data_IF_475075801570
#
_entry.id   IF_475075801570
#
_cell.length_a   1.000
_cell.length_b   1.000
_cell.length_c   1.000
_cell.angle_alpha   90.00
_cell.angle_beta   90.00
_cell.angle_gamma   90.00
#
_symmetry.space_group_name_H-M   'P 1'
#
loop_
_entity.id
_entity.type
_entity.pdbx_description
1 polymer ?
#
# COMPACT_ATOMS: atom_id res chain seq x y z
N UNK A 1 -15.14 28.79 -55.51
CA UNK A 1 -15.23 28.67 -54.06
C UNK A 1 -14.61 26.96 -53.72
N UNK A 2 -12.95 26.98 -53.36
CA UNK A 2 -12.78 25.27 -52.95
C UNK A 2 -12.74 25.29 -51.40
N UNK A 3 -13.01 24.16 -51.39
CA UNK A 3 -12.65 23.47 -50.27
C UNK A 3 -11.50 22.90 -49.63
N UNK A 4 -10.58 23.61 -48.15
CA UNK A 4 -9.24 23.36 -47.97
C UNK A 4 -9.51 22.32 -46.99
N UNK A 5 -8.83 21.37 -47.85
CA UNK A 5 -8.60 19.55 -47.37
C UNK A 5 -7.12 20.27 -46.09
N UNK A 6 -7.75 19.68 -44.37
CA UNK A 6 -6.96 20.21 -43.52
C UNK A 6 -6.18 18.51 -43.59
N UNK A 7 -5.37 18.23 -43.98
CA UNK A 7 -4.44 16.92 -43.81
C UNK A 7 -4.12 16.89 -41.80
N UNK A 8 -5.02 16.41 -41.34
CA UNK A 8 -4.47 15.44 -39.77
C UNK A 8 -3.79 14.31 -39.83
N UNK A 9 -2.53 15.16 -39.79
CA UNK A 9 -1.11 14.57 -39.62
C UNK A 9 -1.20 13.11 -38.88
N UNK A 10 -1.56 12.18 -38.73
CA UNK A 10 -1.37 10.80 -38.05
C UNK A 10 -0.13 10.65 -37.50
N UNK A 11 0.25 11.31 -36.43
CA UNK A 11 1.10 11.47 -35.01
C UNK A 11 1.77 9.87 -35.53
N UNK A 12 2.61 9.48 -35.89
CA UNK A 12 3.28 7.80 -35.28
C UNK A 12 3.85 7.93 -34.12
N UNK A 13 3.29 7.25 -33.07
CA UNK A 13 3.84 7.09 -31.77
C UNK A 13 5.31 5.47 -32.25
N UNK A 14 6.09 6.54 -31.49
CA UNK A 14 7.37 5.03 -31.48
C UNK A 14 6.56 3.88 -30.68
N UNK A 15 7.12 2.91 -31.23
CA UNK A 15 7.08 1.49 -30.39
C UNK A 15 7.68 1.40 -28.82
N UNK A 16 8.54 1.93 -28.31
CA UNK A 16 9.38 2.34 -27.48
C UNK A 16 8.28 2.65 -26.72
N UNK A 17 7.59 3.93 -26.92
CA UNK A 17 7.07 4.62 -26.03
C UNK A 17 5.11 3.74 -25.69
N UNK A 18 4.81 2.76 -26.73
CA UNK A 18 4.11 2.04 -26.22
C UNK A 18 4.24 1.35 -25.40
N UNK A 19 5.52 0.92 -25.70
CA UNK A 19 5.64 -0.48 -24.31
C UNK A 19 6.09 -0.23 -22.51
N UNK A 20 6.63 1.09 -22.79
CA UNK A 20 6.46 1.92 -21.26
C UNK A 20 5.30 2.17 -20.99
N UNK A 21 4.31 2.43 -21.99
CA UNK A 21 2.57 2.55 -21.62
C UNK A 21 2.06 1.47 -21.25
N UNK A 22 1.96 0.94 -21.55
CA UNK A 22 1.78 -0.84 -21.16
C UNK A 22 2.35 -1.33 -19.99
N UNK A 23 3.54 -1.17 -19.75
CA UNK A 23 4.07 -1.25 -18.62
C UNK A 23 3.23 -0.44 -16.97
N UNK A 24 3.40 0.89 -17.90
CA UNK A 24 2.55 1.74 -16.77
C UNK A 24 1.06 1.31 -16.73
N UNK A 25 0.24 0.74 -17.73
CA UNK A 25 -0.67 0.31 -17.72
C UNK A 25 -1.13 -1.61 -17.12
N UNK A 26 -0.59 -1.73 -16.03
CA UNK A 26 -1.08 -2.81 -15.58
C UNK A 26 -1.87 -2.01 -14.85
N UNK A 27 -3.35 -2.42 -15.18
CA UNK A 27 -4.21 -2.27 -13.69
C UNK A 27 -3.96 -2.10 -12.64
N UNK A 28 -3.27 -1.15 -11.50
CA UNK A 28 -3.15 -0.80 -10.32
C UNK A 28 -3.81 -1.69 -9.48
N UNK A 29 -3.42 -3.09 -9.41
CA UNK A 29 -3.67 -4.16 -8.04
C UNK A 29 -3.44 -3.32 -7.13
N UNK A 30 -4.21 -3.03 -5.75
CA UNK A 30 -3.58 -2.51 -5.23
C UNK A 30 -4.32 -3.74 -3.80
N UNK A 31 -3.24 -3.81 -3.01
CA UNK A 31 -3.77 -4.36 -1.56
C UNK A 31 -4.08 -3.53 -0.72
N UNK A 32 -5.43 -3.71 -0.11
CA UNK A 32 -5.73 -3.29 1.17
C UNK A 32 -5.66 -4.06 2.15
N UNK A 33 -5.41 -2.97 3.43
CA UNK A 33 -5.43 -3.75 4.93
C UNK A 33 -5.89 -2.86 5.47
N UNK A 34 -7.10 -3.51 6.22
CA UNK A 34 -8.03 -3.24 7.38
C UNK A 34 -6.82 -3.56 8.88
N UNK A 35 -6.51 -2.15 9.65
CA UNK A 35 -5.98 -2.42 10.45
C UNK A 35 -6.96 -2.12 11.45
N UNK A 36 -6.74 -3.44 12.50
CA UNK A 36 -7.80 -2.89 14.08
C UNK A 36 -6.46 -2.90 15.33
N UNK A 37 -6.12 -1.88 15.93
CA UNK A 37 -5.37 -1.27 16.57
C UNK A 37 -6.12 -1.31 18.18
N UNK A 38 -5.81 -2.30 19.04
CA UNK A 38 -6.18 -1.91 20.47
C UNK A 38 -5.40 -1.12 21.84
N UNK A 39 -5.62 -0.36 21.83
CA UNK A 39 -4.73 0.17 23.31
C UNK A 39 -5.15 -0.64 24.56
N UNK A 40 -4.03 -1.77 24.91
CA UNK A 40 -4.66 -1.63 26.56
C UNK A 40 -3.61 -1.10 27.58
N UNK A 41 -2.43 -0.22 27.32
CA UNK A 41 -1.89 0.66 27.80
C UNK A 41 -3.36 1.29 28.78
N UNK A 42 -2.56 1.29 30.05
CA UNK A 42 -3.10 2.45 30.98
C UNK A 42 -3.19 3.98 30.56
N UNK A 43 -2.00 4.33 30.11
CA UNK A 43 -1.85 5.76 30.15
C UNK A 43 -2.29 5.84 28.98
N UNK A 44 -2.77 5.35 27.50
CA UNK A 44 -3.07 5.57 26.17
C UNK A 44 -1.47 5.65 25.14
N UNK A 45 -1.46 5.17 23.78
CA UNK A 45 -0.70 5.56 23.17
C UNK A 45 -0.57 6.79 22.26
N UNK A 46 0.05 6.74 21.80
CA UNK A 46 0.40 7.72 20.58
C UNK A 46 1.34 6.67 19.25
N UNK A 47 0.41 6.23 18.11
CA UNK A 47 0.00 5.60 16.91
C UNK A 47 0.25 6.92 16.20
N UNK A 48 1.54 6.08 15.18
CA UNK A 48 1.13 6.67 13.54
C UNK A 48 1.62 5.56 12.59
N UNK A 49 1.80 6.13 11.57
CA UNK A 49 2.54 5.06 10.21
C UNK A 49 3.79 5.41 9.40
N UNK A 50 4.77 4.85 9.57
CA UNK A 50 5.61 5.11 8.25
C UNK A 50 5.49 4.89 7.23
N UNK A 51 6.54 5.81 6.34
CA UNK A 51 6.49 5.41 4.69
C UNK A 51 7.05 4.66 4.24
N UNK A 52 7.77 3.75 5.12
CA UNK A 52 8.84 2.85 5.10
C UNK A 52 7.76 1.67 5.85
N UNK A 53 6.56 1.29 4.83
CA UNK A 53 5.60 0.39 5.55
C UNK A 53 5.04 -0.35 4.27
N UNK A 54 5.75 -1.87 4.13
CA UNK A 54 5.77 -2.45 3.07
C UNK A 54 5.14 -3.97 3.29
N UNK A 55 4.53 -4.21 2.25
CA UNK A 55 4.30 -5.84 1.93
C UNK A 55 5.36 -6.73 1.30
N UNK A 56 5.71 -7.77 2.18
CA UNK A 56 6.81 -8.64 1.91
C UNK A 56 6.66 -10.02 1.37
N UNK A 57 6.72 -10.19 -0.07
CA UNK A 57 6.56 -11.03 -0.24
C UNK A 57 6.97 -12.21 -0.18
N UNK A 58 7.03 -13.86 0.72
CA UNK A 58 8.03 -14.98 1.02
C UNK A 58 8.35 -15.84 -0.03
N UNK A 59 7.47 -16.12 -0.73
CA UNK A 59 7.79 -17.09 -2.30
C UNK A 59 8.41 -16.24 -3.22
N UNK A 60 8.79 -14.95 -3.34
CA UNK A 60 9.38 -14.20 -4.53
C UNK A 60 9.86 -13.12 -3.71
N UNK A 61 10.99 -12.69 -4.75
CA UNK A 61 11.39 -11.45 -3.67
C UNK A 61 10.99 -10.28 -4.79
N UNK A 62 10.10 -9.65 -3.57
CA UNK A 62 9.35 -8.87 -4.01
C UNK A 62 8.55 -7.47 -2.56
N UNK A 63 8.73 -6.43 -2.60
CA UNK A 63 8.04 -5.78 -2.20
C UNK A 63 7.05 -4.62 -2.55
N UNK A 64 5.92 -5.07 -1.91
CA UNK A 64 4.90 -3.60 -2.43
C UNK A 64 5.26 -2.51 -1.39
N UNK A 65 4.77 -1.39 -1.94
CA UNK A 65 4.95 -0.13 -1.20
C UNK A 65 3.75 0.55 -0.72
N UNK A 66 3.90 0.95 0.39
CA UNK A 66 2.81 1.76 1.24
C UNK A 66 2.24 3.12 0.28
N UNK A 67 0.96 2.91 -0.62
CA UNK A 67 0.35 4.08 -1.83
C UNK A 67 -0.48 5.51 -1.16
N UNK A 68 -0.65 4.92 -0.16
CA UNK A 68 -1.81 5.62 1.06
C UNK A 68 -2.42 5.47 2.45
N UNK A 69 -2.45 5.87 3.31
CA UNK A 69 -2.84 5.96 4.64
C UNK A 69 -4.30 6.32 4.96
N UNK A 70 -5.15 5.87 5.29
CA UNK A 70 -6.47 6.20 5.74
C UNK A 70 -6.68 6.07 7.23
N UNK A 71 -6.96 7.17 8.05
CA UNK A 71 -7.14 7.73 9.47
C UNK A 71 -6.24 7.28 10.36
N UNK A 72 -5.17 7.50 9.49
CA UNK A 72 -3.90 7.48 10.65
C UNK A 72 -2.97 8.47 9.89
N UNK A 73 -2.19 9.43 11.07
CA UNK A 73 -0.91 9.98 10.46
C UNK A 73 -0.24 9.38 9.97
N UNK A 74 0.64 9.54 8.67
CA UNK A 74 1.88 9.14 8.56
C UNK A 74 2.87 9.89 9.51
N UNK A 75 4.03 8.94 9.49
CA UNK A 75 5.34 10.22 10.26
C UNK A 75 5.74 11.70 9.74
N UNK A 76 6.46 12.12 10.19
CA UNK A 76 6.36 12.30 11.42
C UNK A 76 5.60 13.03 12.89
N UNK A 77 4.04 12.93 12.32
CA UNK A 77 2.87 13.37 12.98
C UNK A 77 2.35 11.92 13.90
N UNK A 78 1.71 12.27 14.73
CA UNK A 78 1.20 10.97 15.52
C UNK A 78 -0.32 11.56 16.26
N UNK A 79 -0.98 10.27 16.56
CA UNK A 79 -2.23 10.84 16.83
C UNK A 79 -2.06 9.82 17.92
N UNK A 80 -3.46 10.39 19.17
CA UNK A 80 -3.47 9.70 20.42
C UNK A 80 -4.73 8.62 20.62
N UNK A 81 -4.34 7.44 21.01
CA UNK A 81 -5.36 6.33 21.15
C UNK A 81 -5.87 6.61 22.64
N UNK A 82 -6.97 6.67 23.35
CA UNK A 82 -6.96 6.77 24.70
C UNK A 82 -6.92 5.17 25.54
N UNK A 83 -6.88 5.10 26.64
CA UNK A 83 -6.81 3.44 27.14
C UNK A 83 -7.82 3.03 26.84
N UNK A 84 -7.80 1.61 26.47
CA UNK A 84 -9.04 0.68 26.75
C UNK A 84 -9.84 0.97 25.42
N UNK A 85 -9.36 1.65 24.65
CA UNK A 85 -10.21 2.26 22.87
C UNK A 85 -9.33 1.64 21.72
N UNK A 86 -9.88 1.87 21.26
CA UNK A 86 -9.85 1.01 19.46
C UNK A 86 -9.48 2.14 18.64
N UNK A 87 -8.38 2.19 17.80
CA UNK A 87 -7.84 2.71 16.35
C UNK A 87 -8.35 1.97 15.44
N UNK A 88 -8.98 2.26 14.20
CA UNK A 88 -9.19 1.58 12.62
C UNK A 88 -8.76 2.46 11.74
N UNK A 89 -8.13 1.75 11.17
CA UNK A 89 -7.13 2.67 9.67
C UNK A 89 -7.26 1.47 8.81
N UNK A 90 -6.84 2.61 7.63
CA UNK A 90 -6.67 1.43 6.38
C UNK A 90 -5.34 1.91 5.58
N UNK A 91 -4.61 1.36 5.25
CA UNK A 91 -3.23 1.06 4.83
C UNK A 91 -3.54 0.48 2.90
N UNK A 92 -2.87 1.42 2.46
CA UNK A 92 -3.33 0.50 0.68
C UNK A 92 -1.81 0.96 0.08
N UNK A 93 -1.41 -0.32 -0.80
CA UNK A 93 0.05 -0.86 -0.89
C UNK A 93 -0.44 -0.78 -2.40
N UNK A 94 0.67 -0.68 -3.45
CA UNK A 94 0.81 -1.71 -4.72
C UNK A 94 0.76 -2.98 -4.43
N UNK A 95 0.29 -3.78 -6.32
CA UNK A 95 0.06 -4.93 -6.05
C UNK A 95 1.07 -6.05 -5.62
N UNK A 96 0.56 -7.14 -5.27
CA UNK A 96 1.42 -8.22 -5.09
C UNK A 96 1.96 -8.88 -6.52
N UNK A 97 2.97 -9.56 -6.57
CA UNK A 97 2.86 -10.09 -7.80
C UNK A 97 2.08 -11.43 -8.05
N UNK A 98 1.42 -12.33 -9.48
CA UNK A 98 0.82 -12.80 -9.67
C UNK A 98 1.36 -14.63 -8.25
N UNK A 99 2.42 -14.49 -8.37
CA UNK A 99 2.97 -16.07 -7.98
C UNK A 99 3.16 -15.88 -6.49
N UNK A 100 2.70 -14.65 -5.98
CA UNK A 100 2.72 -14.62 -3.92
C UNK A 100 1.80 -15.47 -3.59
N UNK A 101 2.15 -16.19 -2.64
CA UNK A 101 1.06 -17.24 -1.92
C UNK A 101 0.86 -16.31 -0.79
N UNK A 102 2.47 -16.27 0.04
CA UNK A 102 2.16 -15.49 1.71
C UNK A 102 3.30 -14.74 1.56
N UNK A 103 2.60 -13.08 1.84
CA UNK A 103 3.28 -12.19 2.42
C UNK A 103 3.59 -11.78 3.81
N UNK A 104 4.42 -11.16 4.51
CA UNK A 104 4.77 -9.88 5.45
C UNK A 104 4.14 -8.82 5.24
N UNK A 105 3.32 -7.96 6.66
CA UNK A 105 3.58 -6.60 6.75
C UNK A 105 4.10 -6.16 7.82
N UNK A 106 5.36 -5.48 7.09
CA UNK A 106 6.29 -5.02 7.67
C UNK A 106 6.96 -3.43 7.89
N UNK A 107 6.67 -2.48 9.19
CA UNK A 107 7.49 -1.31 9.15
C UNK A 107 8.42 -1.49 9.69
N UNK A 108 9.46 -1.08 8.24
CA UNK A 108 10.78 -0.90 8.21
C UNK A 108 11.68 0.37 8.65
N UNK A 109 11.87 0.28 9.78
CA UNK A 109 12.22 1.99 10.62
C UNK A 109 13.80 1.85 10.57
N UNK A 110 14.44 2.81 10.87
CA UNK A 110 15.83 2.79 11.79
C UNK A 110 15.99 2.57 13.39
N UNK A 111 14.92 2.46 14.18
CA UNK A 111 14.98 2.55 15.28
C UNK A 111 14.15 1.37 15.34
N UNK A 112 13.69 1.13 17.33
CA UNK A 112 12.69 0.10 17.68
C UNK A 112 11.01 0.78 17.91
N UNK A 113 10.39 -0.46 17.68
CA UNK A 113 9.23 0.36 17.65
C UNK A 113 8.70 -0.06 16.18
N UNK A 114 8.69 -0.53 15.46
CA UNK A 114 8.64 -1.06 13.75
C UNK A 114 7.55 -2.12 14.23
N UNK A 115 6.52 -2.21 13.36
CA UNK A 115 5.12 -3.14 13.69
C UNK A 115 5.41 -4.03 12.56
N UNK A 116 5.14 -5.99 12.48
CA UNK A 116 5.23 -6.67 11.91
C UNK A 116 4.30 -8.10 12.34
N UNK A 117 3.42 -8.29 11.42
CA UNK A 117 2.92 -9.21 10.80
C UNK A 117 2.97 -9.74 9.83
N UNK A 118 2.92 -11.62 10.53
CA UNK A 118 3.90 -12.04 9.96
C UNK A 118 2.62 -13.53 8.61
N UNK A 119 3.38 -14.09 7.86
CA UNK A 119 2.74 -14.85 7.23
C UNK A 119 1.07 -14.91 6.46
N UNK A 120 1.07 -13.74 6.76
CA UNK A 120 -0.35 -13.45 5.72
C UNK A 120 -0.51 -13.92 4.46
N UNK A 121 -1.88 -15.49 3.86
CA UNK A 121 -1.87 -15.73 3.10
C UNK A 121 -3.09 -15.00 2.32
N UNK A 122 -2.47 -14.86 1.40
CA UNK A 122 -3.07 -14.39 0.19
C UNK A 122 -4.56 -15.15 -0.52
N UNK A 123 -5.30 -13.49 -0.65
CA UNK A 123 -6.82 -14.46 -1.13
C UNK A 123 -6.99 -13.62 -2.20
N UNK A 124 -7.80 -14.09 -3.06
CA UNK A 124 -8.19 -13.20 -4.48
C UNK A 124 -9.00 -11.85 -4.27
N UNK A 125 -9.17 -11.89 -3.23
CA UNK A 125 -9.60 -9.70 -3.37
C UNK A 125 -8.56 -8.84 -3.19
N UNK A 126 -7.23 -9.31 -2.15
CA UNK A 126 -6.15 -8.68 -1.99
C UNK A 126 -7.08 -7.54 -0.78
N UNK A 127 -7.66 -8.05 0.01
CA UNK A 127 -7.99 -7.48 0.79
C UNK A 127 -7.91 -8.37 2.24
N UNK A 128 -7.36 -7.47 3.55
CA UNK A 128 -7.00 -8.27 5.07
C UNK A 128 -7.04 -7.24 5.84
N UNK A 129 -7.77 -7.79 6.74
CA UNK A 129 -8.26 -7.48 8.21
C UNK A 129 -6.77 -8.26 9.01
N UNK A 130 -6.19 -6.62 10.26
CA UNK A 130 -5.27 -7.02 10.95
C UNK A 130 -5.55 -6.85 12.40
N UNK A 131 -5.58 -7.63 13.36
CA UNK A 131 -5.50 -6.89 14.62
C UNK A 131 -4.03 -6.69 14.98
N UNK A 132 -3.59 -5.57 16.08
CA UNK A 132 -3.12 -4.91 16.63
C UNK A 132 -2.85 -4.26 17.91
N UNK A 133 -1.92 -4.50 18.60
CA UNK A 133 -1.51 -4.57 20.03
C UNK A 133 -0.43 -3.59 20.21
N UNK A 134 -0.22 -2.61 21.34
CA UNK A 134 1.40 -2.17 21.86
C UNK A 134 2.37 -3.38 21.82
#
# INVERSE_FOLDING_TARGET
MSPTTHSTTGTRIKPSTRKKLKEQVQEEKQVIVHCHYSCTNPYGMYIRIWPSTYLIARDVQHRSELVHAENIPLAPEWMAVAPGTKSQFTLIFSGLPKDCQRFDLAEIIPQEGGFFVADIERNEMDVYEVEMEE
#
